data_IF_623289444589
#
_entry.id   IF_623289444589
#
_cell.length_a   1.000
_cell.length_b   1.000
_cell.length_c   1.000
_cell.angle_alpha   90.00
_cell.angle_beta   90.00
_cell.angle_gamma   90.00
#
_symmetry.space_group_name_H-M   'P 1'
#
loop_
_entity.id
_entity.type
_entity.pdbx_description
1 polymer ?
#
# COMPACT_ATOMS: atom_id res chain seq x y z
N UNK A 1 -0.80 0.24 35.40
CA UNK A 1 -1.62 0.75 36.74
C UNK A 1 -3.25 1.18 36.23
N UNK A 2 -2.68 2.15 35.00
CA UNK A 2 -4.21 3.01 34.38
C UNK A 2 -5.12 1.97 34.22
N UNK A 3 -5.19 0.69 33.34
CA UNK A 3 -6.24 0.03 33.03
C UNK A 3 -6.97 -0.31 34.58
N UNK A 4 -6.62 -0.60 35.55
CA UNK A 4 -7.38 -1.02 36.95
C UNK A 4 -8.61 0.23 37.56
N UNK A 5 -7.83 1.54 37.02
CA UNK A 5 -9.06 2.46 37.14
C UNK A 5 -10.05 2.77 36.90
N UNK A 6 -9.99 2.23 35.36
CA UNK A 6 -10.83 2.81 34.06
C UNK A 6 -12.03 1.15 34.36
N UNK A 7 -11.84 0.23 34.98
CA UNK A 7 -12.70 -0.92 35.37
C UNK A 7 -13.79 -0.41 36.43
N UNK A 8 -13.06 0.02 37.46
CA UNK A 8 -14.05 0.77 38.78
C UNK A 8 -14.62 1.61 38.16
N UNK A 9 -14.64 2.52 37.40
CA UNK A 9 -15.26 3.46 36.49
C UNK A 9 -16.46 2.97 36.17
N UNK A 10 -16.11 2.04 35.03
CA UNK A 10 -17.48 1.20 34.50
C UNK A 10 -18.31 0.65 35.39
N UNK A 11 -17.94 -0.47 36.50
CA UNK A 11 -18.37 -0.86 37.45
C UNK A 11 -19.46 -0.18 38.58
N UNK A 12 -19.20 1.22 38.45
CA UNK A 12 -19.86 1.73 39.38
C UNK A 12 -21.06 2.35 38.84
N UNK A 13 -20.53 2.91 37.32
CA UNK A 13 -21.37 3.58 36.69
C UNK A 13 -23.16 2.49 36.46
N UNK A 14 -22.46 1.31 35.93
CA UNK A 14 -23.44 0.06 36.02
C UNK A 14 -24.59 -0.09 36.98
N UNK A 15 -23.85 0.06 38.41
CA UNK A 15 -24.32 0.22 40.02
C UNK A 15 -25.47 0.94 40.17
N UNK A 16 -25.33 1.87 39.33
CA UNK A 16 -26.01 3.03 39.84
C UNK A 16 -27.09 3.38 38.84
N UNK A 17 -27.56 2.37 38.15
CA UNK A 17 -28.45 2.89 37.48
C UNK A 17 -29.89 1.61 37.54
N UNK A 18 -30.02 1.09 38.92
CA UNK A 18 -30.85 0.04 39.03
C UNK A 18 -32.02 0.10 40.54
N UNK A 19 -31.62 1.67 40.65
CA UNK A 19 -32.49 2.03 41.75
C UNK A 19 -33.51 3.57 42.00
N UNK A 20 -33.60 4.15 40.93
CA UNK A 20 -34.33 5.06 40.74
C UNK A 20 -35.31 5.23 39.54
N UNK A 21 -36.50 5.44 39.37
CA UNK A 21 -37.52 5.79 38.08
C UNK A 21 -37.47 7.36 38.31
N UNK A 22 -36.63 7.92 37.26
CA UNK A 22 -36.71 9.12 37.16
C UNK A 22 -36.57 9.15 35.62
N UNK A 23 -37.12 9.89 34.85
CA UNK A 23 -37.52 9.69 32.99
C UNK A 23 -36.00 9.64 32.68
N UNK A 24 -35.73 9.21 31.96
CA UNK A 24 -34.11 8.17 31.86
C UNK A 24 -34.31 9.04 29.95
N UNK A 25 -33.54 10.47 30.21
CA UNK A 25 -32.99 11.01 28.91
C UNK A 25 -31.44 10.01 28.70
N UNK A 26 -31.15 9.17 28.30
CA UNK A 26 -30.26 8.17 28.01
C UNK A 26 -29.53 8.50 27.79
N UNK A 27 -28.17 9.04 28.42
CA UNK A 27 -26.80 9.22 27.83
C UNK A 27 -26.09 7.68 26.82
N UNK A 28 -26.79 7.68 26.28
CA UNK A 28 -26.51 6.59 25.52
C UNK A 28 -24.81 6.23 24.80
N UNK A 29 -24.27 7.94 24.74
CA UNK A 29 -23.70 7.82 23.89
C UNK A 29 -22.10 8.09 24.67
N UNK A 30 -22.04 8.51 26.39
CA UNK A 30 -21.15 8.31 27.20
C UNK A 30 -20.42 7.19 27.23
N UNK A 31 -20.24 5.80 27.12
CA UNK A 31 -19.62 4.88 27.38
C UNK A 31 -18.62 5.07 25.80
N UNK A 32 -19.55 5.42 24.56
CA UNK A 32 -18.65 5.66 23.57
C UNK A 32 -17.99 6.28 23.61
N UNK A 33 -17.91 7.30 23.86
CA UNK A 33 -17.13 9.13 23.90
C UNK A 33 -15.96 8.66 24.56
N UNK A 34 -16.53 8.14 26.03
CA UNK A 34 -14.93 7.98 26.90
C UNK A 34 -14.39 6.88 26.58
N UNK A 35 -14.85 5.82 25.74
CA UNK A 35 -14.15 4.70 25.17
C UNK A 35 -12.92 5.80 24.22
N UNK A 36 -13.61 6.15 23.35
CA UNK A 36 -12.55 6.96 22.14
C UNK A 36 -11.64 7.98 22.91
N UNK A 37 -12.19 8.76 23.73
CA UNK A 37 -11.32 9.92 24.71
C UNK A 37 -9.99 9.07 25.54
N UNK A 38 -10.29 7.86 25.84
CA UNK A 38 -9.50 6.92 26.37
C UNK A 38 -8.74 6.67 25.25
N UNK A 39 -8.98 6.15 24.63
CA UNK A 39 -8.40 5.27 23.32
C UNK A 39 -7.51 6.77 22.82
N UNK A 40 -7.76 7.98 22.48
CA UNK A 40 -7.15 8.93 22.04
C UNK A 40 -6.05 8.78 23.57
N UNK A 41 -6.04 9.19 24.61
CA UNK A 41 -5.18 9.41 25.12
C UNK A 41 -4.17 8.44 25.71
N UNK A 42 -4.49 7.30 25.57
CA UNK A 42 -3.64 6.61 25.93
C UNK A 42 -2.93 6.55 23.96
N UNK A 43 -2.93 6.64 23.11
CA UNK A 43 -2.11 6.93 21.76
C UNK A 43 -1.12 7.66 21.87
N UNK A 44 -1.68 8.84 22.49
CA UNK A 44 -1.12 10.34 22.70
C UNK A 44 -0.06 10.26 23.48
N UNK A 45 -0.17 9.35 24.71
CA UNK A 45 0.59 9.43 25.67
C UNK A 45 1.62 8.40 25.24
N UNK A 46 1.12 7.15 25.27
CA UNK A 46 2.26 5.83 25.24
C UNK A 46 2.45 5.67 23.98
N UNK A 47 1.75 6.22 22.54
CA UNK A 47 2.53 6.08 21.88
C UNK A 47 2.96 7.18 21.09
N UNK A 48 4.11 7.93 21.61
CA UNK A 48 4.33 9.54 21.10
C UNK A 48 4.92 9.54 19.77
N UNK A 49 5.20 8.79 18.95
CA UNK A 49 4.80 8.38 17.48
C UNK A 49 3.64 8.44 16.77
N UNK A 50 2.53 7.97 17.46
CA UNK A 50 1.29 7.62 16.43
C UNK A 50 0.61 9.05 16.57
N UNK A 51 0.20 10.12 16.86
CA UNK A 51 -0.53 11.54 16.86
C UNK A 51 0.33 11.64 15.49
N UNK A 52 2.03 11.98 15.86
CA UNK A 52 2.50 12.78 15.07
C UNK A 52 2.83 12.29 14.06
N UNK A 53 2.88 11.02 13.77
CA UNK A 53 3.08 10.13 12.54
C UNK A 53 1.45 9.73 11.51
N UNK A 54 0.01 10.43 12.50
CA UNK A 54 -0.85 10.37 11.69
C UNK A 54 -0.90 11.69 11.51
N UNK A 55 -0.71 12.81 12.17
CA UNK A 55 -1.11 14.02 11.22
C UNK A 55 -0.13 14.29 10.10
N UNK A 56 1.70 14.08 10.25
CA UNK A 56 1.90 13.92 8.91
C UNK A 56 1.97 12.98 8.14
N UNK A 57 1.41 12.23 8.10
CA UNK A 57 0.36 11.34 6.96
C UNK A 57 -0.51 11.95 6.61
N UNK A 58 -1.58 12.28 7.61
CA UNK A 58 -3.02 13.37 7.14
C UNK A 58 -2.50 14.60 6.81
N UNK A 59 -1.34 15.69 6.74
CA UNK A 59 -0.59 16.50 6.16
C UNK A 59 -0.17 16.09 5.05
N UNK A 60 0.57 15.12 4.82
CA UNK A 60 0.80 14.67 3.36
C UNK A 60 -0.02 14.08 2.35
N UNK A 61 -1.12 13.39 2.94
CA UNK A 61 -2.15 13.36 2.15
C UNK A 61 -2.94 14.57 1.88
N UNK A 62 -3.78 15.33 2.63
CA UNK A 62 -3.83 16.42 2.26
C UNK A 62 -3.00 17.22 1.31
N UNK A 63 -1.92 17.20 1.23
CA UNK A 63 -0.74 18.12 0.76
C UNK A 63 -0.44 17.37 -1.01
N UNK A 64 -0.59 16.05 -1.10
CA UNK A 64 -0.55 15.11 -2.64
C UNK A 64 -1.48 15.01 -3.02
N UNK A 65 -2.80 14.88 -2.26
CA UNK A 65 -4.76 15.08 -2.79
C UNK A 65 -5.09 16.76 -3.77
N UNK A 66 -4.37 17.40 -2.92
CA UNK A 66 -4.96 19.07 -3.16
C UNK A 66 -3.28 20.03 -4.19
N UNK A 67 -3.01 19.58 -3.64
CA UNK A 67 -1.37 20.24 -4.35
C UNK A 67 -0.70 19.99 -5.54
N UNK A 68 -1.40 18.49 -5.53
CA UNK A 68 -0.77 18.26 -7.24
C UNK A 68 -1.99 18.33 -8.17
N UNK A 69 -1.83 19.02 -9.35
CA UNK A 69 -2.53 19.31 -10.42
C UNK A 69 -2.21 17.72 -11.48
N UNK A 70 -4.09 17.60 -11.27
CA UNK A 70 -4.41 16.02 -11.98
C UNK A 70 -3.20 15.44 -13.05
N UNK A 71 -2.16 16.21 -13.52
CA UNK A 71 -1.78 16.33 -14.85
C UNK A 71 -0.64 14.83 -14.19
N UNK A 72 -0.63 15.20 -12.96
CA UNK A 72 0.76 14.14 -12.52
C UNK A 72 0.19 13.37 -11.21
N UNK A 73 -0.60 12.79 -11.44
CA UNK A 73 -1.02 11.67 -10.43
C UNK A 73 -0.50 10.24 -11.21
N UNK A 74 0.70 9.96 -11.01
CA UNK A 74 0.92 8.64 -11.71
C UNK A 74 1.00 7.81 -10.08
N UNK A 75 -0.08 7.33 -10.55
CA UNK A 75 0.16 5.52 -9.93
C UNK A 75 1.42 5.19 -9.65
N UNK A 76 1.46 4.82 -8.51
CA UNK A 76 3.04 4.37 -8.76
C UNK A 76 4.32 4.46 -9.16
N UNK A 77 4.61 5.51 -9.05
CA UNK A 77 5.75 5.47 -9.77
C UNK A 77 6.80 4.13 -9.71
N UNK A 78 6.63 3.23 -10.86
CA UNK A 78 7.56 1.73 -11.08
C UNK A 78 8.56 2.53 -11.85
N UNK A 79 9.74 2.72 -11.34
CA UNK A 79 11.34 3.22 -12.48
C UNK A 79 11.15 1.17 -12.59
N UNK A 80 11.81 1.46 -13.86
CA UNK A 80 12.00 0.44 -14.45
C UNK A 80 13.77 0.16 -15.02
N UNK A 81 14.77 -0.61 -14.07
CA UNK A 81 15.92 -0.44 -14.79
C UNK A 81 16.49 -1.42 -14.72
N UNK A 82 17.17 -1.53 -16.32
CA UNK A 82 17.54 -2.55 -17.55
C UNK A 82 16.53 -3.44 -18.03
N UNK A 83 15.05 -3.13 -17.60
CA UNK A 83 14.39 -3.59 -18.37
C UNK A 83 12.82 -2.79 -18.50
N UNK A 84 12.25 -3.18 -19.24
CA UNK A 84 11.14 -1.99 -20.36
C UNK A 84 9.70 -2.67 -19.33
N UNK A 85 8.65 -1.48 -19.10
CA UNK A 85 7.77 -1.98 -18.63
C UNK A 85 6.65 -2.32 -19.26
N UNK A 86 5.68 -2.94 -19.38
CA UNK A 86 4.96 -3.30 -20.61
C UNK A 86 4.08 -2.08 -20.94
N UNK A 87 3.86 -1.98 -22.36
CA UNK A 87 3.57 -0.56 -22.56
C UNK A 87 2.31 -0.71 -22.32
N UNK A 88 1.43 0.81 -21.48
CA UNK A 88 0.21 1.12 -21.33
C UNK A 88 -0.62 1.16 -22.36
N UNK A 89 -1.03 -0.04 -23.24
CA UNK A 89 -1.81 0.31 -24.35
C UNK A 89 -2.80 0.35 -24.11
N UNK A 90 -4.27 0.87 -24.90
CA UNK A 90 -5.82 1.00 -25.06
C UNK A 90 -6.01 -0.20 -24.48
N UNK A 91 -5.18 -1.64 -25.62
CA UNK A 91 -5.64 -2.74 -25.46
C UNK A 91 -5.90 -3.52 -24.32
N UNK A 92 -4.47 -3.20 -23.98
CA UNK A 92 -4.00 -4.02 -22.15
C UNK A 92 -5.14 -3.31 -21.06
N UNK A 93 -5.54 -2.18 -21.24
CA UNK A 93 -6.66 -1.47 -20.31
C UNK A 93 -7.66 -1.97 -20.71
N UNK A 94 -8.66 -2.06 -21.83
CA UNK A 94 -9.32 -3.40 -22.09
C UNK A 94 -9.50 -3.74 -22.16
N UNK A 95 -8.76 -5.16 -21.87
CA UNK A 95 -7.80 -6.85 -21.22
C UNK A 95 -8.33 -6.61 -19.73
N UNK A 96 -7.99 -5.58 -19.27
CA UNK A 96 -7.93 -5.41 -17.72
C UNK A 96 -8.98 -4.84 -17.61
N UNK A 97 -10.27 -4.22 -17.83
CA UNK A 97 -11.65 -4.18 -17.93
C UNK A 97 -12.46 -5.42 -18.17
N UNK A 98 -12.15 -6.04 -18.93
CA UNK A 98 -12.79 -7.31 -18.86
C UNK A 98 -11.94 -8.19 -17.95
N UNK A 99 -11.08 -7.95 -17.29
CA UNK A 99 -10.76 -8.98 -16.63
C UNK A 99 -11.75 -9.38 -15.45
N UNK A 100 -11.65 -10.48 -15.01
CA UNK A 100 -12.80 -11.34 -13.72
C UNK A 100 -12.38 -10.60 -12.83
N UNK A 101 -11.79 -9.48 -12.18
CA UNK A 101 -11.45 -8.35 -11.12
C UNK A 101 -12.74 -6.99 -11.61
N UNK A 102 -12.25 -6.85 -12.52
CA UNK A 102 -12.95 -5.56 -13.18
C UNK A 102 -14.58 -5.99 -13.18
N UNK A 103 -14.73 -6.80 -13.62
CA UNK A 103 -16.06 -7.37 -13.66
C UNK A 103 -16.90 -7.60 -12.19
N UNK A 104 -15.91 -8.10 -11.27
CA UNK A 104 -16.24 -7.89 -10.15
C UNK A 104 -16.41 -6.43 -9.40
N UNK A 105 -15.62 -5.68 -9.38
CA UNK A 105 -15.41 -4.11 -8.93
C UNK A 105 -16.57 -3.48 -9.86
N UNK A 106 -17.18 -4.19 -11.38
CA UNK A 106 -17.96 -3.21 -11.70
C UNK A 106 -19.63 -3.64 -10.88
N UNK A 107 -19.49 -4.71 -10.90
CA UNK A 107 -20.74 -5.76 -10.38
C UNK A 107 -21.25 -4.72 -9.04
N UNK A 108 -19.90 -5.14 -7.91
CA UNK A 108 -20.09 -4.23 -6.45
C UNK A 108 -20.29 -2.82 -6.87
N UNK A 109 -19.34 -2.46 -7.45
CA UNK A 109 -20.11 -0.91 -7.85
C UNK A 109 -21.70 -0.51 -8.26
N UNK A 110 -22.21 -1.27 -9.32
CA UNK A 110 -23.75 -1.50 -9.36
C UNK A 110 -24.32 -1.42 -8.19
N UNK A 111 -24.17 -2.63 -7.57
CA UNK A 111 -25.22 -2.68 -6.51
C UNK A 111 -25.05 -1.93 -5.56
N UNK A 112 -23.63 -1.04 -5.30
CA UNK A 112 -23.71 0.02 -4.35
C UNK A 112 -24.66 0.98 -4.61
N UNK A 113 -24.18 1.03 -5.63
CA UNK A 113 -25.11 2.78 -6.55
C UNK A 113 -26.53 1.96 -6.55
N UNK A 114 -26.78 0.89 -6.47
CA UNK A 114 -28.31 0.94 -6.19
C UNK A 114 -28.84 0.80 -4.94
N UNK A 115 -28.05 0.51 -3.92
CA UNK A 115 -28.19 0.77 -2.27
C UNK A 115 -28.42 2.10 -2.05
N UNK A 116 -27.46 3.31 -2.65
CA UNK A 116 -27.42 4.91 -2.46
C UNK A 116 -28.95 5.01 -2.89
N UNK A 117 -29.40 4.85 -4.02
CA UNK A 117 -30.83 5.28 -5.02
C UNK A 117 -31.54 4.85 -3.94
N UNK A 118 -31.59 3.57 -3.61
CA UNK A 118 -32.61 2.88 -2.60
C UNK A 118 -32.85 3.58 -1.42
N UNK A 119 -31.90 4.09 -0.38
CA UNK A 119 -31.42 5.27 0.22
C UNK A 119 -31.92 6.59 0.20
N UNK A 120 -32.01 6.86 -1.07
CA UNK A 120 -32.65 8.23 -1.54
C UNK A 120 -33.84 8.74 -2.09
N UNK A 121 -34.75 7.41 -2.56
CA UNK A 121 -35.67 7.45 -2.75
C UNK A 121 -36.70 7.19 -1.50
N UNK A 122 -36.35 7.18 -0.06
CA UNK A 122 -37.37 6.50 0.89
C UNK A 122 -36.26 7.23 1.95
N UNK A 123 -36.24 8.62 2.24
CA UNK A 123 -35.34 8.74 3.08
C UNK A 123 -36.22 8.94 4.74
N UNK A 124 -36.91 8.73 4.65
CA UNK A 124 -37.97 8.28 6.03
C UNK A 124 -37.70 7.16 6.52
N UNK A 125 -37.68 6.17 5.63
CA UNK A 125 -37.06 5.06 6.19
C UNK A 125 -36.06 5.10 7.00
N UNK A 126 -34.86 5.26 6.82
CA UNK A 126 -33.81 5.54 6.88
C UNK A 126 -33.42 6.47 7.77
N UNK A 127 -34.22 7.62 7.96
CA UNK A 127 -34.03 8.82 9.15
C UNK A 127 -33.56 8.37 10.70
N UNK A 128 -33.64 7.36 10.90
CA UNK A 128 -32.68 7.27 12.28
C UNK A 128 -31.47 6.76 11.85
N UNK A 129 -30.94 5.98 10.75
CA UNK A 129 -29.87 5.71 10.30
C UNK A 129 -29.01 6.39 9.26
N UNK A 130 -29.65 7.62 9.11
CA UNK A 130 -28.43 8.38 8.27
C UNK A 130 -27.20 8.83 8.43
N UNK A 131 -26.83 8.75 9.95
CA UNK A 131 -25.31 8.94 9.50
C UNK A 131 -24.07 7.59 9.53
N UNK A 132 -25.02 6.40 10.04
CA UNK A 132 -24.63 4.56 9.59
C UNK A 132 -24.46 5.04 8.09
N UNK A 133 -25.50 5.57 7.35
CA UNK A 133 -25.26 5.33 5.76
C UNK A 133 -24.78 6.18 5.55
N UNK A 134 -24.51 7.58 5.59
CA UNK A 134 -23.55 8.55 5.27
C UNK A 134 -21.61 8.28 5.56
N UNK A 135 -21.69 7.64 6.45
CA UNK A 135 -20.44 6.53 7.15
C UNK A 135 -20.33 5.92 5.59
N UNK A 136 -21.05 4.94 5.91
CA UNK A 136 -20.92 3.60 4.64
C UNK A 136 -20.85 4.18 3.12
N UNK A 137 -21.77 5.48 2.62
CA UNK A 137 -21.59 6.01 1.62
C UNK A 137 -20.09 6.04 1.42
N UNK A 138 -19.22 7.04 2.70
CA UNK A 138 -17.99 7.76 2.72
C UNK A 138 -17.26 6.50 2.63
N UNK A 139 -17.05 5.16 3.07
CA UNK A 139 -16.43 4.26 3.04
C UNK A 139 -15.90 3.75 1.51
N UNK A 140 -17.20 4.01 0.62
CA UNK A 140 -16.67 3.61 -0.60
C UNK A 140 -15.58 4.20 -1.35
N UNK A 141 -15.33 5.56 -1.02
CA UNK A 141 -14.29 6.35 -1.34
C UNK A 141 -12.48 5.64 -1.07
N UNK A 142 -12.76 4.71 0.60
CA UNK A 142 -11.52 4.53 0.80
C UNK A 142 -11.67 2.70 0.55
N UNK A 143 -12.36 2.20 0.69
CA UNK A 143 -13.15 0.30 -0.19
C UNK A 143 -12.17 0.58 -1.72
N UNK A 144 -13.35 1.55 -2.64
CA UNK A 144 -12.89 1.30 -4.28
C UNK A 144 -11.36 1.62 -3.97
N UNK A 145 -10.80 1.55 -5.16
CA UNK A 145 -9.39 1.32 -5.72
C UNK A 145 -9.33 3.19 -6.37
N UNK A 146 -8.64 3.63 -5.47
CA UNK A 146 -9.23 5.18 -6.27
C UNK A 146 -7.25 5.69 -6.64
N UNK A 147 -7.07 6.22 -7.32
CA UNK A 147 -6.03 6.64 -7.87
C UNK A 147 -5.29 7.24 -7.11
N UNK A 148 -5.46 7.53 -5.29
CA UNK A 148 -4.50 8.08 -4.41
C UNK A 148 -4.08 6.86 -3.87
N UNK A 149 -2.73 6.80 -3.91
CA UNK A 149 -1.62 5.99 -3.06
C UNK A 149 -1.34 6.79 -1.86
N UNK A 150 -2.48 6.23 -1.03
CA UNK A 150 -2.26 6.31 0.30
C UNK A 150 -1.25 5.35 0.87
N UNK A 151 0.05 5.55 1.59
CA UNK A 151 0.56 4.73 2.25
C UNK A 151 -0.24 4.48 3.62
N UNK A 152 -0.49 2.61 3.89
CA UNK A 152 -1.80 2.49 4.99
C UNK A 152 -2.86 2.70 4.19
N UNK A 153 -3.17 2.73 3.37
CA UNK A 153 -4.88 2.82 2.79
C UNK A 153 -5.30 1.52 2.75
N UNK A 154 -4.49 0.52 2.47
CA UNK A 154 -4.75 -0.80 2.78
C UNK A 154 -5.47 -1.72 3.82
N UNK A 155 -4.22 -0.91 4.85
CA UNK A 155 -4.87 -1.10 6.06
C UNK A 155 -5.83 -0.82 6.79
N UNK A 156 -6.30 0.50 6.73
CA UNK A 156 -7.31 1.05 6.96
C UNK A 156 -8.94 0.85 6.21
N UNK A 157 -8.87 0.03 4.91
CA UNK A 157 -9.83 -0.54 4.06
C UNK A 157 -10.75 -1.55 4.52
N UNK A 158 -9.67 -2.34 5.85
CA UNK A 158 -10.89 -3.05 6.41
C UNK A 158 -11.53 -2.25 7.25
N UNK A 159 -11.49 -2.10 8.52
CA UNK A 159 -12.86 -1.41 9.05
C UNK A 159 -13.73 -0.50 8.39
N UNK A 160 -13.68 -0.09 6.94
CA UNK A 160 -14.19 0.53 6.18
C UNK A 160 -15.66 -0.17 5.44
N UNK A 161 -14.75 -1.25 4.99
CA UNK A 161 -15.52 -2.21 4.90
C UNK A 161 -16.76 -2.88 5.01
N UNK A 162 -16.93 -2.36 6.71
CA UNK A 162 -17.92 -3.14 7.57
C UNK A 162 -19.24 -2.55 7.53
N UNK A 163 -18.62 -0.71 6.79
CA UNK A 163 -19.72 0.49 6.51
C UNK A 163 -19.73 -0.10 5.09
N UNK A 164 -18.62 -0.16 4.41
CA UNK A 164 -19.54 -0.69 2.93
C UNK A 164 -20.37 -1.63 2.78
N UNK A 165 -20.69 -2.80 3.60
CA UNK A 165 -21.50 -3.86 3.16
C UNK A 165 -22.74 -3.51 3.77
N UNK A 166 -23.29 -1.95 4.62
CA UNK A 166 -24.47 -1.56 5.13
C UNK A 166 -25.16 -1.20 3.27
N UNK A 167 -24.44 -0.03 3.35
CA UNK A 167 -25.24 0.02 1.96
C UNK A 167 -25.11 -1.08 0.60
N UNK A 168 -24.22 -1.34 0.62
CA UNK A 168 -24.03 -2.33 -0.06
C UNK A 168 -25.65 -3.66 -0.07
N UNK A 169 -25.81 -3.78 1.34
CA UNK A 169 -26.40 -4.82 1.61
C UNK A 169 -27.72 -4.22 1.26
N UNK A 170 -28.11 -3.00 1.52
CA UNK A 170 -29.65 -1.97 0.88
C UNK A 170 -30.05 -2.17 -0.60
N UNK A 171 -28.23 -2.49 -1.18
CA UNK A 171 -28.83 -2.09 -2.65
C UNK A 171 -28.99 -4.23 -3.41
N UNK A 172 -28.39 -4.63 -2.54
CA UNK A 172 -28.90 -6.46 -2.79
C UNK A 172 -29.92 -6.90 -2.32
N UNK A 173 -30.49 -6.05 -1.25
CA UNK A 173 -32.09 -6.44 -0.68
C UNK A 173 -33.18 -6.06 -1.89
N UNK A 174 -32.69 -4.65 -2.85
CA UNK A 174 -33.25 -3.98 -3.35
C UNK A 174 -32.89 -4.94 -4.90
N UNK A 175 -32.47 -5.48 -5.29
CA UNK A 175 -31.99 -6.62 -6.59
C UNK A 175 -32.98 -7.78 -6.21
N UNK A 176 -33.13 -8.15 -4.95
CA UNK A 176 -33.41 -9.80 -4.90
C UNK A 176 -35.14 -8.92 -4.87
N UNK A 177 -35.25 -7.93 -3.95
CA UNK A 177 -37.11 -7.76 -3.93
C UNK A 177 -37.33 -7.10 -5.11
N UNK A 178 -37.32 -6.93 -6.29
CA UNK A 178 -37.43 -5.80 -7.56
C UNK A 178 -37.49 -7.81 -8.94
N UNK A 179 -36.78 -8.74 -8.64
CA UNK A 179 -36.45 -10.22 -8.94
C UNK A 179 -38.37 -10.38 -8.96
N UNK A 180 -39.13 -10.25 -10.09
CA UNK A 180 -40.51 -10.42 -10.13
C UNK A 180 -41.25 -12.00 -9.80
N UNK A 181 -40.07 -12.84 -9.77
CA UNK A 181 -40.46 -14.30 -9.86
C UNK A 181 -39.43 -14.56 -8.64
N UNK A 182 -39.68 -15.43 -7.25
CA UNK A 182 -38.15 -15.72 -6.19
C UNK A 182 -38.31 -17.33 -6.57
N UNK A 183 -37.71 -17.48 -7.92
CA UNK A 183 -37.22 -18.80 -7.76
C UNK A 183 -35.97 -18.66 -7.35
N UNK A 184 -35.92 -19.77 -5.98
CA UNK A 184 -34.71 -19.67 -5.37
C UNK A 184 -33.11 -19.99 -6.57
N UNK A 185 -33.61 -20.97 -7.62
CA UNK A 185 -32.77 -20.87 -8.72
C UNK A 185 -31.81 -19.63 -9.04
N UNK A 186 -32.50 -17.96 -9.32
CA UNK A 186 -31.89 -17.22 -9.80
C UNK A 186 -31.41 -16.48 -8.67
N UNK A 187 -32.36 -16.63 -7.46
CA UNK A 187 -31.21 -15.74 -6.55
C UNK A 187 -30.27 -16.17 -6.13
N UNK A 188 -30.42 -17.25 -5.65
CA UNK A 188 -28.91 -17.95 -5.00
C UNK A 188 -27.60 -18.08 -5.76
N UNK A 189 -27.34 -18.14 -7.54
CA UNK A 189 -25.97 -17.46 -7.69
C UNK A 189 -25.98 -16.03 -8.07
N UNK A 190 -26.85 -15.28 -7.69
CA UNK A 190 -27.14 -13.94 -7.79
C UNK A 190 -26.52 -13.75 -6.82
N UNK A 191 -27.01 -14.11 -5.32
CA UNK A 191 -26.64 -13.88 -4.28
C UNK A 191 -24.86 -14.52 -3.57
N UNK A 192 -24.85 -15.54 -4.48
CA UNK A 192 -23.66 -16.49 -4.47
C UNK A 192 -22.22 -15.13 -4.94
N UNK A 193 -22.68 -15.13 -6.40
CA UNK A 193 -21.86 -13.62 -7.26
C UNK A 193 -21.72 -12.32 -6.38
N UNK A 194 -22.69 -12.21 -5.94
CA UNK A 194 -22.65 -10.94 -4.70
C UNK A 194 -21.37 -11.10 -3.49
N UNK A 195 -21.68 -12.52 -2.75
CA UNK A 195 -20.69 -12.58 -2.08
C UNK A 195 -19.48 -13.43 -2.03
N UNK A 196 -18.78 -13.84 -3.11
CA UNK A 196 -18.18 -13.90 -3.82
C UNK A 196 -17.18 -12.38 -4.71
N UNK A 197 -17.85 -11.81 -5.21
CA UNK A 197 -17.92 -10.52 -5.45
C UNK A 197 -17.20 -9.06 -4.49
N UNK A 198 -18.10 -9.56 -3.40
CA UNK A 198 -17.62 -8.88 -2.23
C UNK A 198 -16.13 -9.24 -1.86
N UNK A 199 -16.69 -10.85 -0.96
CA UNK A 199 -15.46 -11.13 -0.35
C UNK A 199 -14.10 -11.34 -1.24
N UNK A 200 -13.82 -11.20 -2.82
CA UNK A 200 -12.69 -11.49 -3.39
C UNK A 200 -12.06 -10.27 -3.75
N UNK A 201 -12.76 -9.06 -4.23
CA UNK A 201 -12.18 -7.67 -4.02
C UNK A 201 -11.92 -7.11 -2.58
N UNK A 202 -12.49 -7.55 -1.80
CA UNK A 202 -11.97 -6.78 0.03
C UNK A 202 -10.66 -7.54 0.59
N UNK A 203 -11.01 -9.14 0.28
CA UNK A 203 -9.85 -9.53 0.97
C UNK A 203 -8.36 -9.92 0.17
N UNK A 204 -8.62 -9.57 -1.29
CA UNK A 204 -7.50 -9.31 -2.15
C UNK A 204 -6.83 -8.30 -1.46
N UNK A 205 -7.75 -6.84 -1.80
CA UNK A 205 -7.43 -5.79 -1.94
C UNK A 205 -7.08 -5.16 -0.92
N UNK A 206 -7.64 -5.78 0.73
CA UNK A 206 -7.10 -5.49 2.28
C UNK A 206 -5.69 -6.36 2.39
N UNK A 207 -5.80 -7.46 1.57
CA UNK A 207 -4.51 -8.41 1.76
C UNK A 207 -3.01 -8.35 0.94
N UNK A 208 -3.31 -7.19 -0.01
CA UNK A 208 -3.18 -7.17 -1.35
C UNK A 208 -1.67 -6.43 -1.00
N UNK A 209 -1.30 -5.98 -0.42
CA UNK A 209 0.02 -5.52 -0.23
C UNK A 209 0.81 -7.05 -0.75
N UNK A 210 0.15 -7.94 -0.28
CA UNK A 210 0.84 -9.52 -1.01
C UNK A 210 0.66 -9.76 -2.43
N UNK A 211 -0.36 -9.56 -2.70
CA UNK A 211 -0.91 -9.89 -3.91
C UNK A 211 -1.35 -9.26 -5.23
N UNK A 212 -2.37 -8.42 -5.25
CA UNK A 212 -1.92 -7.54 -6.69
C UNK A 212 -1.51 -6.82 -7.03
N UNK A 213 -0.41 -7.19 -7.46
CA UNK A 213 0.90 -7.34 -8.22
C UNK A 213 1.94 -8.62 -8.14
N UNK A 214 1.50 -9.40 -7.60
CA UNK A 214 2.61 -10.01 -7.31
C UNK A 214 2.73 -11.51 -8.19
N UNK A 215 1.46 -11.60 -9.53
CA UNK A 215 1.69 -12.88 -10.33
C UNK A 215 1.29 -12.03 -11.79
N UNK A 216 2.03 -11.45 -12.66
CA UNK A 216 1.83 -11.58 -14.24
C UNK A 216 0.82 -12.82 -13.97
N UNK A 217 0.17 -13.21 -15.32
CA UNK A 217 -0.18 -14.37 -15.61
C UNK A 217 0.56 -15.36 -16.12
N UNK A 218 2.03 -14.58 -16.44
CA UNK A 218 2.77 -15.58 -16.80
C UNK A 218 4.12 -14.84 -15.82
N UNK A 219 4.22 -14.16 -14.62
CA UNK A 219 5.47 -13.80 -14.38
C UNK A 219 5.85 -14.66 -13.44
N UNK A 220 7.19 -14.56 -12.54
CA UNK A 220 8.01 -14.97 -11.51
C UNK A 220 7.41 -14.60 -10.48
N UNK A 221 7.03 -15.29 -9.23
CA UNK A 221 6.43 -15.39 -7.70
C UNK A 221 7.35 -14.33 -7.23
N UNK A 222 6.88 -13.27 -6.80
CA UNK A 222 7.66 -12.25 -6.32
C UNK A 222 8.15 -12.51 -5.03
N UNK A 223 9.22 -12.49 -4.55
CA UNK A 223 10.10 -13.15 -3.44
C UNK A 223 10.71 -12.02 -2.54
N UNK A 224 9.42 -10.94 -2.64
CA UNK A 224 10.52 -9.85 -1.98
C UNK A 224 9.69 -9.94 -0.27
N UNK A 225 8.32 -10.86 -0.11
CA UNK A 225 8.02 -10.67 1.26
C UNK A 225 8.18 -12.24 1.71
N UNK A 226 9.15 -13.62 1.01
CA UNK A 226 10.02 -14.67 1.61
C UNK A 226 11.24 -14.56 1.48
N UNK A 227 11.57 -14.41 2.18
CA UNK A 227 13.47 -14.91 2.80
C UNK A 227 13.43 -16.29 2.70
N UNK A 228 14.17 -16.80 1.62
CA UNK A 228 14.87 -18.33 1.94
C UNK A 228 15.58 -18.23 3.41
N UNK A 229 15.92 -19.81 3.90
CA UNK A 229 16.54 -19.65 4.54
C UNK A 229 18.05 -19.25 4.58
N UNK A 230 18.22 -19.60 3.25
CA UNK A 230 20.32 -19.08 2.29
C UNK A 230 20.15 -17.96 3.13
N UNK A 231 18.88 -16.75 2.32
CA UNK A 231 18.83 -15.17 2.47
C UNK A 231 18.80 -14.77 3.68
N UNK A 232 17.97 -15.60 4.39
CA UNK A 232 18.08 -15.24 5.67
C UNK A 232 19.23 -15.19 6.82
N UNK A 233 20.18 -16.37 6.31
CA UNK A 233 21.36 -16.86 6.77
C UNK A 233 22.44 -15.79 6.53
N UNK A 234 22.33 -15.21 4.82
CA UNK A 234 22.83 -14.02 4.36
C UNK A 234 22.88 -12.63 4.90
N UNK A 235 22.05 -12.72 5.52
CA UNK A 235 21.11 -11.20 5.98
C UNK A 235 22.23 -11.41 7.34
N UNK A 236 21.56 -12.18 8.12
CA UNK A 236 22.88 -12.71 9.63
C UNK A 236 24.22 -12.07 9.42
N UNK A 237 24.79 -12.97 8.31
CA UNK A 237 26.01 -12.84 7.96
C UNK A 237 26.47 -10.72 7.58
N UNK A 238 25.77 -10.20 7.02
CA UNK A 238 25.78 -8.83 6.89
C UNK A 238 26.05 -8.04 7.92
N UNK A 239 24.74 -8.69 8.68
CA UNK A 239 24.42 -8.37 9.77
C UNK A 239 25.81 -8.01 10.97
N UNK A 240 25.92 -9.40 10.96
CA UNK A 240 27.50 -9.14 12.03
C UNK A 240 28.80 -8.60 10.75
N UNK A 241 28.79 -8.83 9.90
CA UNK A 241 30.23 -8.18 9.34
C UNK A 241 29.93 -7.02 9.67
N UNK A 242 28.90 -5.84 9.60
CA UNK A 242 28.47 -4.19 9.51
C UNK A 242 28.95 -3.87 11.08
N UNK A 243 28.46 -4.94 11.66
CA UNK A 243 28.86 -4.85 13.10
C UNK A 243 30.17 -4.64 13.42
N UNK A 244 30.88 -5.48 12.99
CA UNK A 244 32.80 -5.42 13.09
C UNK A 244 33.16 -4.16 12.49
N UNK A 245 32.57 -3.45 11.85
CA UNK A 245 33.26 -2.78 10.92
C UNK A 245 32.31 -1.02 11.36
N UNK A 246 31.62 -0.90 12.28
CA UNK A 246 30.88 0.58 12.42
C UNK A 246 30.38 1.15 11.15
N UNK A 247 29.91 0.58 10.34
CA UNK A 247 29.21 1.47 8.91
C UNK A 247 27.61 1.16 8.97
N UNK A 248 27.47 2.15 8.91
CA UNK A 248 25.84 2.33 8.62
C UNK A 248 25.42 1.85 7.12
N UNK A 249 24.27 0.72 6.76
CA UNK A 249 23.59 0.07 5.71
C UNK A 249 22.67 0.65 5.29
N UNK A 250 22.71 1.25 4.14
CA UNK A 250 21.74 1.52 3.23
C UNK A 250 21.21 0.43 2.50
N UNK A 251 19.63 0.28 2.83
CA UNK A 251 18.96 -0.88 1.94
C UNK A 251 17.75 -0.19 1.59
N UNK A 252 16.48 -1.08 0.98
CA UNK A 252 15.10 -1.25 0.58
C UNK A 252 14.49 -1.29 2.32
N UNK A 253 13.44 -1.21 2.40
CA UNK A 253 12.74 -1.12 3.20
C UNK A 253 12.41 -2.42 4.07
N UNK A 254 12.26 -2.98 3.27
CA UNK A 254 12.30 -5.15 3.72
C UNK A 254 12.99 -5.38 4.28
N UNK A 255 14.26 -5.36 3.72
CA UNK A 255 15.91 -5.97 3.79
C UNK A 255 16.40 -5.18 5.28
N UNK A 256 16.08 -3.71 5.28
CA UNK A 256 16.24 -3.18 6.56
C UNK A 256 15.43 -3.39 7.68
N UNK A 257 14.21 -3.78 7.39
CA UNK A 257 13.78 -4.20 8.49
C UNK A 257 14.39 -5.57 9.27
N UNK A 258 14.52 -6.87 8.31
CA UNK A 258 15.58 -7.84 8.28
C UNK A 258 16.62 -7.80 9.17
N UNK A 259 17.31 -6.67 8.63
CA UNK A 259 18.67 -6.31 9.05
C UNK A 259 18.43 -6.07 10.63
N UNK A 260 17.39 -4.87 10.85
CA UNK A 260 16.75 -4.60 12.57
C UNK A 260 16.91 -5.62 13.35
N UNK A 261 16.25 -6.82 12.60
CA UNK A 261 16.32 -7.61 13.65
C UNK A 261 17.50 -8.94 14.54
N UNK A 262 18.45 -8.16 13.57
CA UNK A 262 19.75 -9.15 14.17
C UNK A 262 20.56 -7.80 15.11
N UNK A 263 19.80 -6.46 15.57
CA UNK A 263 20.00 -5.65 15.75
C UNK A 263 20.89 -4.69 15.51
N UNK A 264 20.80 -3.97 14.15
CA UNK A 264 21.28 -3.26 13.24
C UNK A 264 20.20 -2.04 12.78
N UNK A 265 20.21 -1.00 12.83
CA UNK A 265 19.31 0.11 12.46
C UNK A 265 19.96 0.14 11.26
N UNK A 266 18.91 -0.08 9.95
CA UNK A 266 19.85 0.82 8.66
C UNK A 266 19.34 2.19 9.02
N UNK A 267 20.17 2.75 7.87
CA UNK A 267 20.33 4.07 7.57
C UNK A 267 19.42 4.28 6.37
N UNK A 268 18.69 5.80 6.34
CA UNK A 268 17.78 6.11 5.40
C UNK A 268 18.11 5.50 4.25
N UNK A 269 16.61 4.45 3.41
CA UNK A 269 17.00 3.80 1.94
C UNK A 269 17.25 4.75 1.00
N UNK A 270 18.35 4.45 -0.04
CA UNK A 270 18.62 5.44 -1.22
C UNK A 270 17.09 5.31 -1.88
N UNK A 271 17.75 6.30 -2.96
CA UNK A 271 16.26 7.48 -3.68
C UNK A 271 16.97 6.59 -4.62
N UNK A 272 15.40 6.35 -5.28
CA UNK A 272 15.50 5.39 -6.76
C UNK A 272 14.94 6.32 -8.06
N UNK A 273 15.30 6.51 -9.00
CA UNK A 273 15.04 7.18 -9.92
C UNK A 273 15.18 6.38 -11.57
N UNK A 274 14.62 6.94 -12.38
CA UNK A 274 14.67 6.29 -14.18
C UNK A 274 16.03 6.47 -14.60
N UNK A 275 17.43 7.31 -14.01
CA UNK A 275 18.69 6.65 -14.25
C UNK A 275 19.38 6.04 -13.11
N UNK A 276 18.60 5.37 -11.99
CA UNK A 276 19.69 4.68 -11.24
C UNK A 276 19.40 4.41 -9.91
N UNK A 277 19.85 3.57 -9.09
CA UNK A 277 19.67 4.28 -7.61
C UNK A 277 20.84 4.86 -7.22
N UNK A 278 20.78 5.62 -5.90
CA UNK A 278 21.36 6.86 -5.38
C UNK A 278 21.20 6.81 -3.97
N UNK A 279 22.51 6.99 -3.42
CA UNK A 279 22.78 7.01 -2.11
C UNK A 279 23.58 7.55 -1.43
N UNK A 280 23.89 8.12 0.07
CA UNK A 280 24.87 8.58 0.61
C UNK A 280 25.92 7.90 0.79
N UNK A 281 27.69 8.66 1.25
CA UNK A 281 28.53 7.38 1.41
C UNK A 281 28.35 6.12 2.39
N UNK A 282 28.70 5.14 1.94
CA UNK A 282 29.38 3.64 3.08
C UNK A 282 28.48 2.24 2.06
N UNK A 283 28.01 1.58 3.33
CA UNK A 283 27.63 0.21 2.74
C UNK A 283 26.37 0.52 2.39
N UNK A 284 26.33 -0.09 1.03
CA UNK A 284 24.79 -0.59 0.49
C UNK A 284 24.52 -2.02 0.25
N UNK A 285 23.55 -2.40 0.85
CA UNK A 285 23.12 -4.07 1.17
C UNK A 285 22.50 -4.51 -0.44
N UNK A 286 22.75 -4.93 -1.06
CA UNK A 286 21.77 -5.34 -2.41
C UNK A 286 21.55 -7.01 -2.07
N UNK A 287 20.67 -7.52 -2.97
CA UNK A 287 20.12 -8.95 -2.58
C UNK A 287 19.50 -9.07 -4.02
N UNK A 288 20.12 -10.56 -4.54
CA UNK A 288 20.11 -11.04 -6.23
C UNK A 288 18.50 -11.68 -5.71
N UNK A 289 17.86 -12.15 -5.11
CA UNK A 289 16.52 -11.88 -5.13
C UNK A 289 15.48 -11.06 -5.53
N UNK A 290 15.89 -9.45 -5.35
CA UNK A 290 15.57 -8.46 -6.37
C UNK A 290 15.46 -8.32 -7.68
N UNK A 291 16.72 -9.16 -8.33
CA UNK A 291 15.99 -8.99 -9.82
C UNK A 291 15.10 -10.24 -10.49
N UNK A 292 14.08 -9.58 -11.26
CA UNK A 292 13.10 -9.26 -11.66
C UNK A 292 12.10 -9.72 -10.94
N UNK A 293 11.64 -8.85 -9.66
CA UNK A 293 11.24 -8.68 -8.94
C UNK A 293 10.59 -7.51 -8.75
N UNK A 294 9.58 -7.10 -8.23
CA UNK A 294 9.12 -5.32 -7.72
C UNK A 294 9.86 -5.27 -6.28
N UNK A 295 10.09 -4.26 -5.93
CA UNK A 295 10.87 -3.49 -4.97
C UNK A 295 10.34 -2.63 -4.44
N UNK A 296 9.75 -2.93 -3.19
CA UNK A 296 9.29 -1.40 -2.56
C UNK A 296 10.34 -0.74 -1.71
N UNK A 297 10.62 1.21 -2.14
CA UNK A 297 11.59 1.76 -1.54
C UNK A 297 10.84 2.77 -0.56
N UNK A 298 10.97 3.00 0.19
CA UNK A 298 10.92 4.74 0.84
C UNK A 298 12.26 4.86 1.65
N UNK A 299 12.40 6.38 1.19
CA UNK A 299 13.15 7.89 0.87
C UNK A 299 12.42 8.64 1.19
N UNK A 300 12.94 9.69 0.63
CA UNK A 300 12.23 11.03 0.14
C UNK A 300 11.03 11.35 -0.08
N UNK A 301 10.86 9.87 -0.98
CA UNK A 301 9.91 9.59 -2.22
C UNK A 301 9.79 8.07 -1.84
N UNK A 302 8.30 7.39 -2.10
CA UNK A 302 7.95 6.37 -2.01
C UNK A 302 7.57 6.04 -3.32
N UNK A 303 7.86 4.69 -3.51
CA UNK A 303 7.82 4.26 -4.92
C UNK A 303 7.92 2.59 -4.85
N UNK A 304 7.85 2.25 -6.35
CA UNK A 304 8.22 0.87 -6.80
C UNK A 304 9.67 0.53 -7.78
N UNK A 305 10.24 -0.13 -7.46
CA UNK A 305 11.25 -0.27 -9.10
C UNK A 305 11.18 -2.26 -9.32
N UNK A 306 11.70 -2.31 -10.67
CA UNK A 306 11.60 -3.68 -11.03
C UNK A 306 12.88 -3.03 -11.80
N UNK A 307 14.26 -4.36 -11.66
CA UNK A 307 15.28 -4.12 -12.25
C UNK A 307 15.58 -5.58 -12.96
N UNK A 308 15.98 -5.56 -13.88
CA UNK A 308 16.60 -7.04 -14.43
C UNK A 308 17.52 -7.94 -13.69
N UNK A 309 17.97 -8.93 -14.19
CA UNK A 309 18.93 -9.93 -13.17
C UNK A 309 20.44 -9.09 -14.10
N UNK A 310 20.86 -8.85 -15.36
CA UNK A 310 21.93 -8.35 -15.89
C UNK A 310 22.22 -7.16 -15.63
N UNK A 311 20.97 -6.13 -15.25
CA UNK A 311 21.37 -4.81 -14.59
C UNK A 311 21.99 -5.02 -13.55
N UNK A 312 21.66 -5.99 -12.32
CA UNK A 312 22.11 -6.02 -10.60
C UNK A 312 23.26 -6.53 -11.09
N UNK A 313 23.87 -7.92 -11.88
CA UNK A 313 24.83 -8.40 -11.94
C UNK A 313 25.86 -7.32 -12.73
N UNK A 314 25.68 -6.66 -13.64
CA UNK A 314 26.35 -5.87 -14.22
C UNK A 314 26.64 -4.64 -13.16
N UNK A 315 25.50 -4.41 -12.08
CA UNK A 315 26.88 -3.22 -11.69
C UNK A 315 27.25 -3.58 -10.39
N UNK A 316 27.01 -4.91 -9.84
CA UNK A 316 27.34 -5.46 -8.85
C UNK A 316 28.72 -6.36 -8.88
N UNK A 317 29.28 -6.44 -10.72
CA UNK A 317 30.34 -6.60 -11.43
C UNK A 317 31.06 -5.16 -11.11
N UNK A 318 30.78 -3.69 -11.74
CA UNK A 318 31.48 -2.65 -11.86
C UNK A 318 31.84 -1.74 -10.05
N UNK A 319 31.02 -2.46 -8.91
CA UNK A 319 31.51 -1.77 -8.05
C UNK A 319 32.19 -2.63 -6.94
N UNK A 320 32.42 -1.17 -6.17
CA UNK A 320 33.30 -2.25 -4.89
C UNK A 320 32.69 -2.99 -3.85
N UNK A 321 32.47 -4.29 -4.15
CA UNK A 321 31.92 -5.23 -3.34
C UNK A 321 32.83 -5.17 -2.45
N UNK A 322 32.76 -5.76 -0.59
CA UNK A 322 33.26 -6.00 0.35
C UNK A 322 33.03 -6.96 0.61
N UNK A 323 31.89 -7.36 0.67
CA UNK A 323 31.34 -8.71 1.26
C UNK A 323 29.90 -9.10 0.23
N UNK A 324 30.26 -10.44 0.09
CA UNK A 324 29.18 -11.23 -0.99
C UNK A 324 28.81 -12.57 -0.24
N UNK A 325 27.78 -13.07 0.01
CA UNK A 325 27.08 -14.20 0.28
C UNK A 325 26.74 -15.46 -1.02
N UNK A 326 26.49 -14.77 -2.16
CA UNK A 326 26.18 -15.84 -3.17
C UNK A 326 24.45 -15.00 -3.14
N UNK A 327 23.78 -14.84 -2.51
CA UNK A 327 22.43 -14.13 -2.17
C UNK A 327 22.11 -13.41 -2.09
N UNK A 328 23.06 -12.01 -0.57
CA UNK A 328 23.20 -11.20 -0.39
C UNK A 328 24.42 -10.59 -0.18
N UNK A 329 24.98 -9.19 -0.71
CA UNK A 329 26.26 -8.45 -0.53
C UNK A 329 26.18 -7.32 -0.28
N UNK A 330 27.65 -6.29 0.07
CA UNK A 330 27.59 -5.54 -0.02
C UNK A 330 28.73 -4.74 -0.66
N UNK A 331 28.17 -3.40 -1.16
CA UNK A 331 28.69 -2.34 -2.05
C UNK A 331 29.37 -1.76 -1.23
N UNK A 332 30.50 -1.17 -1.48
CA UNK A 332 31.18 0.28 -0.72
C UNK A 332 31.37 1.41 -1.51
N UNK A 333 30.50 2.53 -1.04
CA UNK A 333 31.19 3.81 -1.91
C UNK A 333 31.31 4.67 -1.10
N UNK A 334 32.67 5.26 -1.69
CA UNK A 334 33.38 6.54 -0.39
C UNK A 334 32.79 7.48 -0.71
N UNK A 335 32.29 7.75 -1.48
CA UNK A 335 31.26 9.32 -1.97
C UNK A 335 29.95 9.09 -2.23
N UNK A 336 29.31 9.20 -3.18
CA UNK A 336 28.05 9.09 -3.36
C UNK A 336 27.90 7.53 -3.85
N UNK A 337 26.82 6.70 -3.12
CA UNK A 337 26.17 5.41 -4.18
C UNK A 337 26.01 6.11 -5.25
N UNK A 338 26.44 5.79 -6.26
CA UNK A 338 25.70 5.64 -7.73
C UNK A 338 25.45 4.73 -8.36
N UNK A 339 24.63 3.71 -8.52
CA UNK A 339 24.34 2.81 -9.07
C UNK A 339 23.35 2.69 -10.65
N UNK A 340 24.10 3.18 -11.53
CA UNK A 340 23.02 3.78 -13.25
C UNK A 340 22.90 2.84 -14.21
N UNK A 341 21.83 3.51 -14.65
CA UNK A 341 21.17 2.57 -15.59
C UNK A 341 22.23 2.43 -16.89
N UNK A 342 22.46 1.35 -16.85
CA UNK A 342 23.80 1.40 -17.86
C UNK A 342 22.94 1.91 -19.50
N UNK A 343 21.75 1.08 -19.85
CA UNK A 343 21.23 1.63 -20.87
C UNK A 343 21.01 3.21 -21.02
N UNK A 344 20.45 3.67 -20.37
CA UNK A 344 20.59 5.54 -20.24
C UNK A 344 21.65 6.33 -20.56
N UNK A 345 22.78 5.37 -19.93
CA UNK A 345 24.17 6.12 -20.36
C UNK A 345 24.95 5.95 -21.68
N UNK A 346 24.05 4.53 -22.28
CA UNK A 346 24.54 4.30 -23.73
C UNK A 346 24.19 5.34 -24.63
N UNK A 347 22.40 5.44 -24.38
CA UNK A 347 21.97 6.49 -25.29
C UNK A 347 22.44 7.78 -25.42
N UNK A 348 22.60 8.13 -23.93
CA UNK A 348 23.39 9.89 -23.68
C UNK A 348 24.83 10.11 -24.60
N UNK A 349 25.28 8.69 -24.26
CA UNK A 349 26.40 8.79 -25.33
C UNK A 349 26.51 8.59 -26.83
N UNK A 350 25.41 7.97 -26.80
CA UNK A 350 24.90 7.58 -28.52
C UNK A 350 24.46 9.05 -29.03
N UNK A 351 23.58 9.90 -28.12
CA UNK A 351 22.48 11.19 -29.06
C UNK A 351 24.23 12.43 -29.09
N UNK A 352 24.93 12.25 -28.00
CA UNK A 352 26.27 13.22 -27.98
C UNK A 352 27.15 13.19 -29.20
N UNK A 353 27.30 11.95 -29.33
CA UNK A 353 28.18 11.34 -30.91
C UNK A 353 27.05 11.93 -31.53
N UNK A 354 26.05 11.45 -31.85
CA UNK A 354 25.33 11.89 -33.66
C UNK A 354 24.96 13.48 -33.39
N UNK A 355 24.77 14.17 -32.45
CA UNK A 355 25.32 15.24 -32.25
C UNK A 355 26.05 16.14 -32.85
N UNK A 356 27.24 15.64 -32.69
CA UNK A 356 28.38 16.21 -32.75
C UNK A 356 29.01 15.89 -33.89
N UNK A 357 28.43 14.66 -35.00
CA UNK A 357 28.76 13.91 -36.11
C UNK A 357 28.31 15.45 -37.07
N UNK A 358 27.20 16.46 -36.90
CA UNK A 358 26.36 16.98 -37.43
C UNK A 358 26.93 18.10 -38.13
N UNK A 359 28.53 18.29 -37.54
CA UNK A 359 28.23 20.26 -37.11
C UNK A 359 29.90 19.83 -38.56
N UNK A 360 30.15 18.89 -38.72
CA UNK A 360 31.21 18.69 -39.61
C UNK A 360 31.24 18.55 -40.98
N UNK A 361 30.27 18.79 -41.75
CA UNK A 361 29.93 18.60 -42.96
C UNK A 361 29.12 19.76 -43.42
N UNK A 362 29.82 20.88 -43.67
CA UNK A 362 28.87 22.41 -44.11
C UNK A 362 30.17 23.61 -44.71
N UNK A 363 31.50 22.48 -45.49
CA UNK A 363 32.03 23.65 -45.57
C UNK A 363 32.84 22.98 -46.55
N UNK A 364 32.08 22.86 -48.13
CA UNK A 364 32.75 23.60 -49.41
C UNK A 364 32.01 23.25 -50.42
#
# INVERSE_FOLDING_TARGET
>A
MALFGLLSVITRTVRLQDRNSLSITEPRYLPIFAGWATAIIYWTITAESFVFNVSWWARRIVTDLFGQTASNVTGDSTVALGTALPPQTVQTALAQLASVNSLYLTALAAVFSLGIVTVLESPGTFKRSVSLVSVSTLSAAVVFKTPLVIPGLNRIRMPFAFFFAIVLGIGVYRLIRSASTPSVTRVLPLALFLVLATTAPLYVLAGDDLYDLHDPPDGPPQKQVEFSETEYRSLEAVAQFTERHEGGVQTFWIDGLAIEQFGKSPEPGPEVTDTGIYGDSGLFLYRTGWADHLVHYAGDSWGKFILSREWLETTVENENKVYDSGTAGLLWSADELRLPDHESETEASRSRRLSRGFVAGSSQ
#
